data_IF_023271946242
#
_entry.id   IF_023271946242
#
_cell.length_a   1.000
_cell.length_b   1.000
_cell.length_c   1.000
_cell.angle_alpha   90.00
_cell.angle_beta   90.00
_cell.angle_gamma   90.00
#
_symmetry.space_group_name_H-M   'P 1'
#
loop_
_entity.id
_entity.type
_entity.pdbx_description
1 polymer ?
#
# COMPACT_ATOMS: atom_id res chain seq x y z
N UNK A 1 0.83 -12.45 16.42
CA UNK A 1 -0.35 -11.90 15.91
C UNK A 1 0.06 -12.76 13.78
N UNK A 2 -0.50 -13.55 13.38
CA UNK A 2 0.06 -14.28 12.39
C UNK A 2 -0.01 -13.14 11.16
N UNK A 3 1.12 -13.26 10.47
CA UNK A 3 1.72 -12.23 9.30
C UNK A 3 0.89 -12.50 8.34
N UNK A 4 -0.11 -12.02 7.85
CA UNK A 4 -0.89 -12.44 6.12
C UNK A 4 0.07 -11.12 5.51
N UNK A 5 0.05 -11.98 3.92
CA UNK A 5 0.02 -11.29 3.01
C UNK A 5 -0.84 -10.51 2.24
N UNK A 6 -1.27 -9.24 2.27
CA UNK A 6 -2.42 -9.06 1.12
C UNK A 6 -1.65 -8.43 0.07
N UNK A 7 -2.20 -8.78 -1.38
CA UNK A 7 -1.71 -9.01 -2.39
C UNK A 7 -1.40 -9.64 -3.75
N UNK A 8 -2.21 -9.51 -4.95
CA UNK A 8 -2.50 -9.77 -6.39
C UNK A 8 -3.59 -9.39 -6.84
N UNK A 9 -2.67 -9.06 -8.13
CA UNK A 9 -3.44 -8.13 -9.22
C UNK A 9 -3.87 -8.50 -10.22
N UNK A 10 -4.46 -7.49 -11.25
CA UNK A 10 -4.92 -7.68 -12.45
C UNK A 10 -6.01 -7.84 -13.13
N UNK A 11 -6.61 -7.08 -14.02
CA UNK A 11 -7.99 -7.26 -15.10
C UNK A 11 -8.77 -8.87 -14.73
N UNK A 12 -10.04 -9.01 -15.16
CA UNK A 12 -10.95 -9.43 -14.79
C UNK A 12 -10.79 -10.83 -15.14
N UNK A 13 -9.53 -11.26 -15.73
CA UNK A 13 -9.71 -12.67 -16.23
C UNK A 13 -8.47 -13.63 -15.33
N UNK A 14 -7.42 -12.56 -15.10
CA UNK A 14 -6.26 -13.63 -14.35
C UNK A 14 -6.28 -14.27 -13.22
N UNK A 15 -6.88 -13.38 -12.08
CA UNK A 15 -7.26 -13.13 -10.52
C UNK A 15 -7.00 -14.38 -9.56
N UNK A 16 -7.57 -15.40 -10.44
CA UNK A 16 -7.78 -16.71 -9.59
C UNK A 16 -6.70 -17.64 -10.14
N UNK A 17 -5.71 -17.93 -11.10
CA UNK A 17 -4.74 -18.74 -11.57
C UNK A 17 -3.53 -18.15 -10.54
N UNK A 18 -3.11 -16.82 -10.53
CA UNK A 18 -2.53 -16.02 -9.63
C UNK A 18 -2.57 -16.31 -8.51
N UNK A 19 -4.08 -16.29 -7.78
CA UNK A 19 -3.49 -16.33 -6.13
C UNK A 19 -3.37 -17.88 -6.20
N UNK A 20 -4.03 -18.44 -6.83
CA UNK A 20 -3.28 -20.15 -6.28
C UNK A 20 -1.87 -20.57 -6.35
N UNK A 21 -1.42 -19.77 -7.18
CA UNK A 21 -0.08 -20.18 -7.56
C UNK A 21 1.00 -19.27 -6.43
N UNK A 22 0.51 -17.96 -6.20
CA UNK A 22 1.12 -17.39 -4.83
C UNK A 22 0.83 -18.31 -3.35
N UNK A 23 -0.64 -18.64 -3.02
CA UNK A 23 -0.49 -19.05 -1.90
C UNK A 23 0.11 -20.36 -2.11
N UNK A 24 0.92 -21.30 -3.12
CA UNK A 24 1.63 -22.69 -2.97
C UNK A 24 2.45 -22.32 -2.89
N UNK A 25 3.28 -20.60 -2.82
CA UNK A 25 5.01 -19.76 -2.48
C UNK A 25 4.82 -19.44 -1.16
N UNK A 26 3.81 -19.32 -0.13
CA UNK A 26 3.78 -19.29 0.72
C UNK A 26 2.92 -19.81 1.71
N UNK A 27 3.16 -19.74 3.22
CA UNK A 27 2.40 -20.43 4.34
C UNK A 27 1.75 -19.40 5.00
N UNK A 28 1.74 -17.91 4.27
CA UNK A 28 0.85 -17.33 4.68
C UNK A 28 -0.50 -16.96 4.01
N UNK A 29 -1.26 -16.42 4.40
CA UNK A 29 -2.61 -16.17 3.67
C UNK A 29 -2.56 -15.23 2.88
N UNK A 30 -3.13 -15.92 0.95
CA UNK A 30 -2.69 -15.06 0.26
C UNK A 30 -4.34 -14.53 0.38
N UNK A 31 -4.90 -13.24 -0.12
CA UNK A 31 -6.31 -12.44 -0.13
C UNK A 31 -6.39 -11.68 -1.13
N UNK A 32 -6.99 -12.31 -2.50
CA UNK A 32 -7.10 -11.34 -3.61
C UNK A 32 -7.95 -9.86 -2.87
N UNK A 33 -7.24 -8.28 -3.98
CA UNK A 33 -8.22 -7.45 -3.53
C UNK A 33 -8.33 -6.67 -4.95
N UNK A 34 -9.65 -6.57 -5.48
CA UNK A 34 -9.87 -5.71 -6.58
C UNK A 34 -8.69 -4.68 -7.02
N UNK A 35 -8.26 -4.23 -7.46
CA UNK A 35 -7.87 -2.30 -7.85
C UNK A 35 -9.03 -2.04 -8.90
N UNK A 36 -9.44 -1.28 -8.97
CA UNK A 36 -10.75 -0.64 -9.52
C UNK A 36 -10.17 0.29 -10.61
N UNK A 37 -9.00 1.33 -10.06
CA UNK A 37 -8.55 2.10 -11.07
C UNK A 37 -6.76 2.24 -10.69
N UNK A 38 -6.49 2.42 -11.80
CA UNK A 38 -4.59 2.93 -11.90
C UNK A 38 -4.79 1.14 -11.47
N UNK A 39 -2.89 1.37 -11.38
CA UNK A 39 -1.91 -0.67 -11.86
C UNK A 39 -2.18 -1.17 -10.94
N UNK A 40 -1.86 -0.96 -9.84
CA UNK A 40 -0.88 -1.78 -8.75
C UNK A 40 -1.81 -1.66 -7.51
N UNK A 41 -2.13 -2.54 -6.56
CA UNK A 41 -2.54 -2.72 -5.23
C UNK A 41 -1.79 -2.02 -4.57
N UNK A 42 -0.28 -1.72 -4.69
CA UNK A 42 0.36 -0.38 -3.64
C UNK A 42 0.40 0.65 -4.23
N UNK A 43 0.08 0.79 -5.37
CA UNK A 43 -0.71 2.40 -5.81
C UNK A 43 -1.62 3.13 -4.67
N UNK A 44 -2.56 2.35 -4.30
CA UNK A 44 -3.75 2.71 -3.90
C UNK A 44 -3.56 2.24 -1.69
N UNK A 45 -2.65 1.70 -1.29
CA UNK A 45 -2.67 1.29 -0.32
C UNK A 45 -1.54 0.99 0.19
N UNK A 46 -0.90 1.33 1.44
CA UNK A 46 0.53 1.08 2.15
C UNK A 46 -0.16 0.05 3.85
N UNK A 47 0.49 -1.05 4.19
CA UNK A 47 0.69 -1.20 5.62
C UNK A 47 1.62 -0.53 6.39
N UNK A 48 1.43 0.09 7.63
CA UNK A 48 2.23 0.93 8.10
C UNK A 48 2.72 0.35 9.29
N UNK A 49 2.18 -1.22 9.18
CA UNK A 49 2.24 -1.62 10.80
C UNK A 49 1.38 -1.34 12.12
N UNK A 50 1.25 -2.40 12.92
CA UNK A 50 0.16 -1.50 14.19
C UNK A 50 -1.27 -1.99 13.63
N UNK A 51 -1.41 -2.78 12.87
CA UNK A 51 -2.76 -3.02 11.97
C UNK A 51 -3.56 -1.54 11.67
N UNK A 52 -2.73 -0.79 10.99
CA UNK A 52 -2.79 0.77 10.15
C UNK A 52 -2.33 0.18 8.42
N UNK A 53 -3.61 0.37 7.69
CA UNK A 53 -3.32 0.91 6.29
C UNK A 53 -3.40 2.70 6.10
N UNK A 54 -2.75 2.87 5.29
CA UNK A 54 -2.75 4.53 4.11
C UNK A 54 -3.56 3.10 3.03
N UNK A 55 -4.73 4.34 2.44
CA UNK A 55 -5.84 3.61 1.66
C UNK A 55 -6.21 4.93 1.43
N UNK A 56 -6.87 4.78 -0.17
CA UNK A 56 -7.37 5.13 -1.11
C UNK A 56 -8.74 4.33 -1.57
N UNK A 57 -9.48 4.28 -0.75
CA UNK A 57 -10.82 3.40 -1.15
C UNK A 57 -11.45 3.61 -2.34
N UNK A 58 -11.70 4.45 -3.09
CA UNK A 58 -12.29 4.56 -4.69
C UNK A 58 -11.04 4.06 -5.51
N UNK A 59 -10.00 3.59 -5.41
CA UNK A 59 -9.65 2.67 -6.42
C UNK A 59 -8.91 1.00 -5.71
N UNK A 60 -9.41 0.73 -4.76
CA UNK A 60 -9.97 -0.91 -4.57
C UNK A 60 -11.26 -1.27 -3.97
N UNK A 61 -11.39 -2.81 -4.28
CA UNK A 61 -12.35 -3.03 -3.51
C UNK A 61 -12.19 -3.40 -1.68
N UNK A 62 -12.57 -2.65 -0.81
CA UNK A 62 -12.19 -2.78 0.49
C UNK A 62 -13.16 -3.54 1.34
N UNK A 63 -13.20 -4.25 0.97
CA UNK A 63 -14.21 -5.54 1.91
C UNK A 63 -13.45 -6.80 2.10
N UNK A 64 -12.54 -6.85 2.29
CA UNK A 64 -11.15 -7.63 2.76
C UNK A 64 -10.53 -6.65 4.01
N UNK A 65 -10.43 -5.79 3.96
CA UNK A 65 -9.49 -4.38 4.32
C UNK A 65 -9.98 -3.83 5.41
N UNK A 66 -11.37 -4.17 6.28
CA UNK A 66 -12.15 -3.51 6.68
C UNK A 66 -11.64 -3.56 7.92
N UNK A 67 -10.93 -4.33 8.30
CA UNK A 67 -10.50 -5.21 9.82
C UNK A 67 -9.41 -4.39 10.32
N UNK A 68 -8.84 -3.59 9.41
CA UNK A 68 -7.60 -2.59 9.79
C UNK A 68 -8.67 -1.51 10.02
N UNK A 69 -7.07 -0.54 10.95
CA UNK A 69 -7.56 0.45 11.16
C UNK A 69 -7.01 1.66 9.81
N UNK A 70 -7.50 2.41 9.33
CA UNK A 70 -7.54 3.21 8.51
C UNK A 70 -7.04 4.71 8.35
N UNK A 71 -5.63 5.23 7.40
CA UNK A 71 -5.24 6.48 7.25
C UNK A 71 -6.25 6.60 5.76
N UNK A 72 -7.61 7.13 5.29
CA UNK A 72 -8.24 7.05 4.67
C UNK A 72 -7.55 8.58 3.77
N UNK A 73 -7.54 8.67 2.38
CA UNK A 73 -6.87 9.69 1.54
C UNK A 73 -7.59 9.82 0.24
N UNK A 74 -8.14 11.10 0.42
CA UNK A 74 -8.88 11.52 -0.93
C UNK A 74 -8.54 11.25 -2.11
N UNK A 75 -9.49 11.79 -3.17
CA UNK A 75 -8.44 11.66 -4.84
C UNK A 75 -7.73 12.35 -4.64
N UNK A 76 -7.63 13.44 -5.01
CA UNK A 76 -6.58 14.41 -4.44
C UNK A 76 -5.55 13.97 -4.06
N UNK A 77 -5.33 13.03 -2.86
CA UNK A 77 -4.24 12.87 -2.17
C UNK A 77 -4.07 11.23 -2.39
N UNK A 78 -4.28 10.75 -3.10
CA UNK A 78 -4.38 9.36 -3.57
C UNK A 78 -2.78 8.93 -3.66
N UNK A 79 -1.72 9.84 -4.52
CA UNK A 79 -0.21 9.41 -4.63
C UNK A 79 0.32 9.40 -3.43
N UNK A 80 -0.35 9.76 -2.39
CA UNK A 80 0.41 9.54 -0.80
C UNK A 80 0.41 8.30 -0.21
N UNK A 81 -0.75 7.61 -1.01
CA UNK A 81 -0.88 6.24 -0.51
C UNK A 81 -0.35 4.74 -1.08
N UNK A 82 1.20 5.56 -1.70
CA UNK A 82 2.08 4.66 -1.99
C UNK A 82 3.26 5.09 -0.90
N UNK A 83 3.62 4.23 -0.04
CA UNK A 83 4.36 4.45 0.78
C UNK A 83 5.43 3.28 1.46
N UNK A 84 6.57 3.56 1.58
CA UNK A 84 7.80 2.41 2.45
C UNK A 84 7.70 2.30 3.76
N UNK A 85 7.35 1.41 4.34
CA UNK A 85 7.68 1.66 5.98
C UNK A 85 9.50 0.81 5.97
N UNK A 86 9.91 1.21 7.10
CA UNK A 86 11.37 1.20 7.78
C UNK A 86 11.02 1.37 9.20
N UNK A 87 11.01 0.21 9.88
CA UNK A 87 10.73 0.43 11.49
C UNK A 87 9.09 1.57 11.62
N UNK A 88 9.67 2.56 11.77
CA UNK A 88 8.98 3.87 12.41
C UNK A 88 8.45 4.49 11.49
N UNK A 89 9.57 4.51 10.50
CA UNK A 89 10.03 5.68 9.73
C UNK A 89 9.01 5.19 8.39
N UNK A 90 8.12 5.92 7.76
CA UNK A 90 7.06 6.34 7.13
C UNK A 90 7.77 7.01 5.90
N UNK A 91 8.32 6.41 4.95
CA UNK A 91 8.64 7.39 3.66
C UNK A 91 7.26 7.70 2.40
N UNK A 92 6.96 8.95 2.60
CA UNK A 92 5.90 9.14 1.55
C UNK A 92 6.61 10.48 0.63
N UNK A 93 5.78 10.86 -0.65
CA UNK A 93 5.87 11.45 -1.27
C UNK A 93 6.07 13.06 -0.32
N UNK A 94 6.37 14.00 -0.94
CA UNK A 94 5.80 15.32 -0.49
C UNK A 94 4.52 15.91 -0.66
N UNK A 95 4.36 16.95 -0.16
CA UNK A 95 3.25 17.84 -1.00
C UNK A 95 1.62 17.64 -0.47
N UNK A 96 2.04 16.52 0.73
CA UNK A 96 0.38 15.75 1.05
C UNK A 96 0.56 16.18 2.54
N UNK A 97 -0.02 17.35 3.50
CA UNK A 97 0.93 17.74 4.83
C UNK A 97 -0.34 16.99 5.59
N UNK A 98 -1.61 16.49 5.35
CA UNK A 98 -2.80 16.35 6.17
C UNK A 98 -2.52 14.89 6.01
N UNK A 99 -2.02 13.96 5.28
CA UNK A 99 -1.74 12.13 5.31
C UNK A 99 -0.44 12.74 6.11
N UNK A 100 0.66 13.17 6.27
CA UNK A 100 1.58 13.01 6.79
C UNK A 100 1.55 13.71 8.44
N UNK A 101 0.51 14.55 9.18
CA UNK A 101 0.33 14.69 10.40
C UNK A 101 -0.58 13.48 10.57
N UNK A 102 -2.08 12.66 10.13
CA UNK A 102 -1.96 11.53 10.52
C UNK A 102 -1.35 11.08 10.55
N UNK A 103 -0.35 10.30 9.34
CA UNK A 103 0.66 9.51 9.79
C UNK A 103 1.53 9.58 11.41
N UNK A 104 2.18 11.03 11.71
CA UNK A 104 2.63 11.50 12.72
C UNK A 104 1.54 11.41 13.98
N UNK A 105 0.42 11.11 13.82
CA UNK A 105 -0.69 11.46 15.02
C UNK A 105 -0.52 9.80 15.10
N UNK A 106 -0.44 8.86 14.81
CA UNK A 106 0.02 7.60 14.88
C UNK A 106 1.03 7.13 15.06
N UNK A 107 1.89 8.01 15.99
CA UNK A 107 3.25 7.61 16.52
C UNK A 107 4.42 7.24 15.43
N UNK A 108 3.87 7.46 14.45
CA UNK A 108 5.08 7.25 13.24
C UNK A 108 5.73 8.12 12.62
N UNK A 109 7.07 8.32 12.53
CA UNK A 109 7.49 9.51 11.56
C UNK A 109 7.16 9.32 10.36
N UNK A 110 7.07 10.73 9.76
CA UNK A 110 6.91 10.70 7.97
C UNK A 110 8.16 11.28 7.58
N UNK A 111 8.64 10.66 6.72
CA UNK A 111 9.89 11.79 5.71
C UNK A 111 9.36 11.98 4.77
N UNK A 112 9.14 12.57 4.05
CA UNK A 112 8.78 13.43 2.97
C UNK A 112 9.89 13.16 1.82
N UNK A 113 9.36 12.70 0.54
CA UNK A 113 10.39 12.91 -0.76
C UNK A 113 9.71 13.49 -1.90
N UNK A 114 10.95 14.05 -2.58
CA UNK A 114 10.78 14.38 -3.99
C UNK A 114 10.42 13.37 -4.99
N UNK A 115 9.08 13.47 -5.08
CA UNK A 115 8.57 12.08 -5.97
C UNK A 115 8.00 12.69 -7.22
N UNK A 116 8.10 13.77 -7.55
CA UNK A 116 7.17 14.45 -8.54
C UNK A 116 8.08 14.36 -10.32
N UNK A 117 9.29 13.67 -10.43
CA UNK A 117 9.56 13.17 -11.66
C UNK A 117 9.02 12.10 -11.74
N UNK A 118 9.26 11.11 -10.59
CA UNK A 118 8.71 9.59 -11.37
C UNK A 118 7.74 9.23 -11.27
N UNK A 119 6.60 10.85 -10.69
CA UNK A 119 5.27 10.28 -10.79
C UNK A 119 4.66 10.71 -12.24
N UNK A 120 5.56 11.25 -12.82
CA UNK A 120 5.19 11.95 -14.28
C UNK A 120 5.30 10.22 -15.09
N UNK A 121 5.58 9.36 -14.38
CA UNK A 121 5.69 7.71 -15.15
C UNK A 121 4.78 6.48 -14.38
N UNK A 122 3.83 7.01 -13.63
CA UNK A 122 3.28 6.30 -12.69
C UNK A 122 4.13 5.86 -11.13
N UNK A 123 5.39 6.12 -10.99
CA UNK A 123 6.33 5.23 -10.46
C UNK A 123 6.10 5.81 -8.77
N UNK A 124 5.97 5.27 -8.20
CA UNK A 124 5.97 6.28 -6.44
C UNK A 124 7.53 5.13 -5.55
N UNK A 125 6.80 5.72 -4.27
CA UNK A 125 8.09 5.54 -3.29
C UNK A 125 8.57 3.69 -3.52
N UNK A 126 7.83 3.04 -3.03
CA UNK A 126 7.58 1.56 -3.48
C UNK A 126 8.51 1.12 -4.72
N UNK A 127 7.99 2.00 -5.65
CA UNK A 127 8.44 1.42 -7.21
C UNK A 127 9.79 0.97 -7.46
N UNK A 128 11.04 2.07 -6.53
CA UNK A 128 12.17 2.29 -6.70
C UNK A 128 12.63 1.19 -5.60
N UNK A 129 12.29 0.31 -4.89
CA UNK A 129 13.11 -0.42 -3.83
C UNK A 129 12.12 -1.72 -3.87
N UNK A 130 13.11 -2.83 -3.41
CA UNK A 130 12.75 -4.29 -3.22
C UNK A 130 13.44 -4.40 -1.21
N UNK A 131 12.78 -4.54 -0.80
CA UNK A 131 12.31 -4.92 0.60
C UNK A 131 12.80 -6.56 0.22
N UNK A 132 14.50 -7.21 1.26
CA UNK A 132 14.53 -8.18 1.37
C UNK A 132 14.89 -8.44 2.82
N UNK A 133 14.13 -9.50 3.34
CA UNK A 133 14.76 -9.57 4.79
C UNK A 133 15.87 -10.13 5.04
N UNK A 134 16.40 -9.91 6.34
CA UNK A 134 17.82 -10.25 6.51
C UNK A 134 17.49 -11.60 7.25
N UNK A 135 18.38 -12.16 6.58
CA UNK A 135 18.73 -13.90 6.52
C UNK A 135 18.19 -14.43 8.19
#
# INVERSE_FOLDING_TARGET
MKKRIFGIETEYGLLVKNVEALSKLTSKRVIPVAVTKGLHLKSATTFLGNNLLIIDPSRIDVSNLQHFDWIEVTESESYSANCLVLGNIVLMPTGFPNVSDKIRAHGLEALELEMSEFEKADGGVTCLSLIIPAG
#
